data_IF_316123195455
#
_entry.id   IF_316123195455
#
_cell.length_a   1.000
_cell.length_b   1.000
_cell.length_c   1.000
_cell.angle_alpha   90.00
_cell.angle_beta   90.00
_cell.angle_gamma   90.00
#
_symmetry.space_group_name_H-M   'P 1'
#
loop_
_entity.id
_entity.type
_entity.pdbx_description
1 polymer ?
#
# COMPACT_ATOMS: atom_id res chain seq x y z
N UNK A 1 15.18 9.47 -21.53
CA UNK A 1 15.67 9.98 -19.98
C UNK A 1 14.94 9.03 -19.06
N UNK A 2 15.87 8.04 -18.18
CA UNK A 2 15.49 7.38 -17.42
C UNK A 2 14.29 8.04 -16.76
N UNK A 3 13.24 7.03 -16.38
CA UNK A 3 11.85 7.86 -15.51
C UNK A 3 12.25 7.16 -14.07
N UNK A 4 12.48 8.56 -12.79
CA UNK A 4 12.88 8.43 -11.65
C UNK A 4 11.74 8.23 -10.66
N UNK A 5 11.11 7.25 -10.34
CA UNK A 5 9.85 6.81 -9.55
C UNK A 5 9.90 6.89 -8.47
N UNK A 6 9.17 7.24 -7.34
CA UNK A 6 9.26 6.77 -6.35
C UNK A 6 7.96 5.89 -5.54
N UNK A 7 8.45 5.05 -5.35
CA UNK A 7 7.40 4.18 -4.34
C UNK A 7 7.79 4.52 -3.04
N UNK A 8 6.99 5.12 -2.85
CA UNK A 8 6.46 4.74 -0.71
C UNK A 8 5.21 4.38 0.04
N UNK A 9 5.38 4.64 1.50
CA UNK A 9 4.87 3.37 1.91
C UNK A 9 4.66 3.73 3.24
N UNK A 10 3.54 3.78 3.98
CA UNK A 10 3.46 3.52 5.22
C UNK A 10 3.36 1.95 5.78
N UNK A 11 3.54 1.61 6.92
CA UNK A 11 4.11 0.57 7.72
C UNK A 11 3.72 0.12 8.95
N UNK A 12 3.25 -0.66 9.70
CA UNK A 12 3.00 -0.73 11.40
C UNK A 12 3.83 -1.97 11.79
N UNK A 13 3.28 -3.15 10.62
CA UNK A 13 4.06 -4.37 11.05
C UNK A 13 4.54 -5.08 10.20
N UNK A 14 5.13 -4.54 9.01
CA UNK A 14 6.18 -4.74 7.62
C UNK A 14 5.82 -5.26 6.95
N UNK A 15 3.90 -5.81 6.88
CA UNK A 15 3.88 -6.47 5.69
C UNK A 15 3.45 -5.63 4.47
N UNK A 16 3.76 -4.14 4.42
CA UNK A 16 3.58 -3.35 2.77
C UNK A 16 4.64 -2.85 3.09
N UNK A 17 5.91 -3.11 3.53
CA UNK A 17 7.05 -3.12 3.30
C UNK A 17 7.66 -3.94 1.68
N UNK A 18 7.04 -5.32 1.83
CA UNK A 18 7.38 -6.17 1.10
C UNK A 18 6.57 -5.79 -0.53
N UNK A 19 5.21 -5.59 -0.41
CA UNK A 19 4.33 -4.70 -0.98
C UNK A 19 5.54 -3.63 -2.21
N UNK A 20 5.43 -2.65 -1.50
CA UNK A 20 6.36 -1.91 -2.14
C UNK A 20 7.57 -2.10 -2.66
N UNK A 21 8.02 -2.88 -1.70
CA UNK A 21 9.60 -3.75 -2.58
C UNK A 21 9.62 -4.71 -3.64
N UNK A 22 8.44 -5.15 -3.85
CA UNK A 22 7.94 -5.69 -5.06
C UNK A 22 7.56 -5.03 -6.06
N UNK A 23 6.84 -3.96 -5.97
CA UNK A 23 6.61 -3.18 -6.88
C UNK A 23 7.45 -1.89 -7.37
N UNK A 24 8.31 -2.02 -6.84
CA UNK A 24 9.96 -1.17 -7.18
C UNK A 24 10.77 -2.10 -7.88
N UNK A 25 10.46 -3.50 -7.23
CA UNK A 25 11.55 -4.50 -8.26
C UNK A 25 11.00 -4.20 -9.86
N UNK A 26 9.61 -4.69 -10.00
CA UNK A 26 9.23 -4.64 -11.56
C UNK A 26 9.39 -3.52 -12.34
N UNK A 27 9.09 -2.07 -11.52
CA UNK A 27 9.12 -1.14 -12.14
C UNK A 27 10.89 -0.74 -12.59
N UNK A 28 11.96 -1.55 -11.57
CA UNK A 28 12.82 -1.43 -12.12
C UNK A 28 13.54 -2.36 -13.29
N UNK A 29 12.86 -3.72 -13.45
CA UNK A 29 12.54 -4.60 -14.69
C UNK A 29 12.67 -3.65 -16.19
N UNK A 30 11.50 -2.60 -15.75
CA UNK A 30 11.20 -2.08 -16.28
C UNK A 30 11.95 -0.96 -17.11
N UNK A 31 12.67 -0.85 -16.62
CA UNK A 31 13.93 0.44 -17.12
C UNK A 31 13.87 1.55 -16.35
N UNK A 32 13.43 1.74 -15.30
CA UNK A 32 12.54 2.70 -14.41
C UNK A 32 14.14 3.21 -13.40
N UNK A 33 14.46 4.27 -12.37
CA UNK A 33 15.13 4.65 -11.66
C UNK A 33 13.69 4.33 -10.26
N UNK A 34 14.11 3.30 -9.63
CA UNK A 34 13.46 3.78 -8.34
C UNK A 34 14.17 3.78 -7.36
N UNK A 35 13.21 4.76 -6.30
CA UNK A 35 13.19 5.06 -5.11
C UNK A 35 12.28 4.36 -3.85
N UNK A 36 12.72 3.60 -3.07
CA UNK A 36 11.94 3.02 -1.69
C UNK A 36 11.98 3.46 -0.79
N UNK A 37 11.48 4.65 -0.45
CA UNK A 37 11.05 5.58 1.37
C UNK A 37 9.79 5.49 1.87
N UNK A 38 9.98 5.03 3.19
CA UNK A 38 8.93 5.06 4.16
C UNK A 38 8.27 6.53 4.04
N UNK A 39 6.98 7.00 3.81
CA UNK A 39 6.31 8.57 3.96
C UNK A 39 6.87 9.19 4.64
N UNK A 40 7.49 9.00 6.27
CA UNK A 40 7.59 9.76 7.54
C UNK A 40 9.48 10.41 6.56
N UNK A 41 10.19 9.82 5.55
CA UNK A 41 11.04 10.24 5.41
C UNK A 41 11.57 10.83 4.05
N UNK A 42 10.00 11.17 2.99
CA UNK A 42 10.19 11.73 2.21
C UNK A 42 9.64 13.05 2.43
N UNK A 43 11.36 13.67 2.14
CA UNK A 43 10.89 15.61 2.22
C UNK A 43 10.46 16.18 1.17
N UNK A 44 10.62 15.44 -0.23
CA UNK A 44 10.39 16.53 -1.50
C UNK A 44 9.95 15.49 -2.73
N UNK A 45 9.21 15.99 -3.38
CA UNK A 45 8.72 15.44 -4.96
C UNK A 45 8.98 15.49 -6.12
N UNK A 46 10.21 16.57 -5.93
CA UNK A 46 10.31 17.34 -7.17
C UNK A 46 11.49 16.53 -8.31
N UNK A 47 12.27 15.74 -7.75
CA UNK A 47 12.79 14.89 -8.31
C UNK A 47 12.29 13.62 -9.03
N UNK A 48 11.02 13.39 -8.24
CA UNK A 48 9.90 12.46 -9.35
C UNK A 48 9.43 12.39 -9.85
N UNK A 49 9.43 11.37 -11.41
CA UNK A 49 8.77 12.23 -12.26
C UNK A 49 7.39 11.25 -11.97
N UNK A 50 7.24 10.29 -11.49
CA UNK A 50 6.05 9.69 -11.04
C UNK A 50 5.75 9.05 -9.38
N UNK A 51 4.70 9.13 -8.60
CA UNK A 51 4.93 8.44 -7.16
C UNK A 51 3.70 7.63 -7.45
N UNK A 52 4.07 5.76 -6.52
CA UNK A 52 3.43 5.07 -6.11
C UNK A 52 3.32 5.08 -4.09
N UNK A 53 2.21 5.40 -4.04
CA UNK A 53 2.05 5.43 -2.24
C UNK A 53 1.18 3.95 -1.73
N UNK A 54 1.38 3.78 -0.67
CA UNK A 54 0.86 2.90 -0.22
C UNK A 54 0.75 2.62 1.23
N UNK A 55 -0.43 2.14 2.04
CA UNK A 55 -0.68 2.04 3.51
C UNK A 55 -1.72 0.66 3.61
N UNK A 56 -1.46 -0.04 4.88
CA UNK A 56 -2.13 -0.66 5.42
C UNK A 56 -3.28 0.14 6.17
N UNK A 57 -4.99 -0.36 5.46
CA UNK A 57 -6.02 -0.47 6.36
C UNK A 57 -5.86 -0.34 7.30
N UNK A 58 -6.15 0.28 8.69
CA UNK A 58 -6.89 0.48 9.82
C UNK A 58 -7.76 1.05 10.32
N UNK A 59 -8.88 0.43 10.65
CA UNK A 59 -10.53 1.35 11.21
C UNK A 59 -10.92 2.24 9.60
N UNK A 60 -10.92 1.41 8.83
CA UNK A 60 -11.53 1.68 7.30
C UNK A 60 -10.35 2.61 6.89
N UNK A 61 -9.43 2.98 7.03
CA UNK A 61 -9.07 4.23 6.06
C UNK A 61 -7.15 3.92 6.00
N UNK A 62 -6.72 4.48 4.87
CA UNK A 62 -5.25 4.84 5.74
C UNK A 62 -4.62 5.21 7.04
N UNK A 63 -3.19 4.85 7.09
CA UNK A 63 -2.43 5.27 8.11
C UNK A 63 -2.47 6.75 8.23
N UNK A 64 -2.41 7.26 9.60
CA UNK A 64 -2.90 8.72 9.78
C UNK A 64 -1.44 9.04 9.22
N UNK A 65 -0.25 8.77 9.47
CA UNK A 65 1.07 8.85 8.99
C UNK A 65 1.07 9.21 7.36
N UNK A 66 -0.07 7.98 6.69
CA UNK A 66 0.04 8.24 5.47
C UNK A 66 -1.04 9.58 4.68
N UNK A 67 -2.07 9.64 5.58
CA UNK A 67 -2.95 10.62 4.72
C UNK A 67 -2.02 12.02 5.54
N UNK A 68 -1.47 11.88 6.13
CA UNK A 68 -0.18 13.29 6.35
C UNK A 68 0.13 13.43 5.14
N UNK A 69 1.31 12.39 4.53
CA UNK A 69 1.89 12.72 3.23
C UNK A 69 0.93 13.10 2.38
N UNK A 70 0.07 12.43 1.68
CA UNK A 70 -1.02 12.68 0.84
C UNK A 70 -1.68 14.58 1.34
N UNK A 71 -1.98 14.48 2.56
CA UNK A 71 -2.05 16.52 2.54
C UNK A 71 -0.69 17.85 2.12
N UNK A 72 0.48 17.35 3.34
CA UNK A 72 0.88 17.91 2.63
C UNK A 72 1.86 17.81 1.15
N UNK A 73 1.58 17.10 0.57
CA UNK A 73 2.28 16.63 -0.37
C UNK A 73 1.00 16.54 -2.03
N UNK A 74 -0.11 16.96 -1.68
CA UNK A 74 -1.29 17.37 -2.49
C UNK A 74 -0.89 18.23 -3.87
N UNK A 75 -0.39 18.97 -3.61
CA UNK A 75 -0.17 19.82 -4.92
C UNK A 75 1.02 19.24 -5.81
N UNK A 76 1.72 18.88 -5.02
CA UNK A 76 3.03 17.89 -6.37
C UNK A 76 1.97 16.92 -6.87
N UNK A 77 1.49 15.99 -5.59
CA UNK A 77 0.71 14.76 -6.85
C UNK A 77 -0.27 14.75 -7.62
N UNK A 78 -0.99 15.61 -7.20
CA UNK A 78 -2.06 16.28 -8.45
C UNK A 78 -0.91 16.42 -10.08
N UNK A 79 0.42 16.69 -9.92
CA UNK A 79 0.94 17.58 -10.82
C UNK A 79 1.65 16.75 -11.75
N UNK A 80 1.44 15.16 -11.52
CA UNK A 80 2.44 13.94 -11.79
C UNK A 80 1.37 12.90 -11.87
N UNK A 81 1.72 11.80 -12.89
CA UNK A 81 1.10 10.22 -12.24
C UNK A 81 1.43 9.91 -10.87
N UNK A 82 0.30 9.69 -10.58
CA UNK A 82 0.46 8.97 -9.29
C UNK A 82 -0.51 7.85 -9.45
N UNK A 83 -0.07 6.49 -8.67
CA UNK A 83 -0.36 5.27 -8.31
C UNK A 83 -1.13 4.99 -6.98
N UNK A 84 -2.27 4.17 -6.33
CA UNK A 84 -1.81 4.17 -4.99
C UNK A 84 -2.33 2.73 -4.78
N UNK A 85 -1.78 1.73 -3.58
CA UNK A 85 -1.61 0.92 -3.26
C UNK A 85 -2.35 0.53 -1.73
N UNK A 86 -3.23 -0.10 -0.92
CA UNK A 86 -3.83 -0.58 -0.12
C UNK A 86 -3.44 -2.00 0.42
N UNK A 87 -2.95 -2.75 1.60
CA UNK A 87 -2.85 -3.75 2.28
C UNK A 87 -4.36 -3.78 3.17
N UNK A 88 -5.15 -4.74 2.89
CA UNK A 88 -6.17 -5.17 4.24
C UNK A 88 -6.23 -6.66 4.07
N UNK A 89 -6.32 -6.64 5.85
CA UNK A 89 -6.78 -8.15 6.18
C UNK A 89 -7.99 -8.58 5.78
N UNK A 90 -9.11 -7.59 5.60
CA UNK A 90 -10.31 -7.98 4.84
C UNK A 90 -10.66 -8.80 4.05
N UNK A 91 -9.76 -8.61 3.04
CA UNK A 91 -9.58 -9.13 1.94
C UNK A 91 -9.01 -10.97 1.98
N UNK A 92 -8.86 -11.43 2.94
CA UNK A 92 -8.23 -12.53 3.19
C UNK A 92 -9.73 -12.91 3.93
N UNK A 93 -11.04 -12.23 4.35
CA UNK A 93 -12.30 -12.84 4.87
C UNK A 93 -13.19 -13.30 3.38
N UNK A 94 -14.07 -14.37 4.40
CA UNK A 94 -15.31 -14.96 3.05
C UNK A 94 -14.77 -14.78 1.74
N UNK A 95 -13.36 -15.56 1.22
CA UNK A 95 -12.64 -15.56 -0.02
C UNK A 95 -13.37 -14.60 -0.95
N UNK A 96 -12.93 -13.29 -0.42
CA UNK A 96 -12.26 -11.86 -1.07
C UNK A 96 -13.89 -11.12 -1.21
N UNK A 97 -14.96 -11.76 -0.22
CA UNK A 97 -16.38 -11.14 -0.71
C UNK A 97 -16.39 -9.63 -0.41
N UNK A 98 -15.44 -9.58 0.37
CA UNK A 98 -15.79 -8.38 0.70
C UNK A 98 -14.69 -6.71 -0.15
N UNK A 99 -14.13 -7.40 -1.24
CA UNK A 99 -13.11 -6.45 -1.87
C UNK A 99 -13.91 -4.82 -2.70
N UNK A 100 -15.18 -4.98 -2.89
CA UNK A 100 -15.79 -3.93 -3.42
C UNK A 100 -16.16 -2.66 -1.81
N UNK A 101 -15.91 -3.17 -0.84
CA UNK A 101 -15.90 -2.63 0.39
C UNK A 101 -14.96 -2.32 0.72
N UNK A 102 -13.58 -3.22 0.79
CA UNK A 102 -12.23 -2.69 0.30
C UNK A 102 -11.80 -1.69 0.10
N UNK A 103 -12.24 -1.54 -1.67
CA UNK A 103 -12.02 -0.44 -2.05
C UNK A 103 -12.84 0.50 -1.94
N UNK A 104 -13.48 1.27 -1.11
CA UNK A 104 -13.82 2.19 -0.54
C UNK A 104 -12.87 3.09 0.05
N UNK A 105 -12.20 2.11 1.18
CA UNK A 105 -11.54 2.55 1.80
C UNK A 105 -10.07 3.57 1.52
N UNK A 106 -10.38 3.49 0.28
CA UNK A 106 -9.25 4.39 -0.30
C UNK A 106 -10.11 5.33 -0.78
N UNK A 107 -11.26 6.36 -0.35
CA UNK A 107 -11.98 7.39 -0.83
C UNK A 107 -11.46 8.79 0.07
N UNK A 108 -10.88 8.51 1.12
CA UNK A 108 -9.72 9.72 1.51
C UNK A 108 -8.95 9.45 1.05
N UNK A 109 -8.21 9.19 0.26
CA UNK A 109 -6.69 9.00 -0.56
C UNK A 109 -7.43 10.11 -2.22
N UNK A 110 -8.41 9.32 -2.70
CA UNK A 110 -9.10 10.15 -3.79
C UNK A 110 -9.31 11.23 -3.50
N UNK A 111 -10.16 11.71 -2.67
CA UNK A 111 -10.60 12.58 -2.39
C UNK A 111 -9.11 13.90 -2.66
N UNK A 112 -8.25 13.75 -2.03
CA UNK A 112 -7.01 14.47 -2.17
C UNK A 112 -6.59 14.47 -3.57
N UNK A 113 -5.79 13.12 -4.07
CA UNK A 113 -5.59 13.15 -5.08
C UNK A 113 -6.24 11.77 -6.25
N UNK A 114 -6.65 12.13 -7.34
CA UNK A 114 -7.62 10.90 -8.20
C UNK A 114 -5.85 10.13 -8.88
N UNK A 115 -5.82 8.48 -7.89
CA UNK A 115 -4.90 8.05 -8.40
C UNK A 115 -5.36 7.15 -10.14
N UNK A 116 -4.05 7.48 -10.41
CA UNK A 116 -4.30 6.86 -12.36
C UNK A 116 -4.58 4.86 -12.22
N UNK A 117 -3.94 4.45 -11.00
CA UNK A 117 -4.20 3.32 -10.99
C UNK A 117 -4.18 2.95 -9.43
N UNK A 118 -4.89 1.74 -9.13
CA UNK A 118 -5.05 1.10 -7.07
C UNK A 118 -5.10 0.05 -7.70
N UNK A 119 -4.02 -0.63 -6.57
CA UNK A 119 -3.70 -2.26 -6.03
C UNK A 119 -4.11 -2.43 -4.85
N UNK A 120 -5.12 -3.42 -4.48
CA UNK A 120 -5.76 -3.67 -3.68
C UNK A 120 -5.41 -5.18 -3.03
N UNK A 121 -4.52 -5.34 -2.14
CA UNK A 121 -3.56 -6.06 -2.00
C UNK A 121 -4.23 -6.91 -0.33
N UNK A 122 -4.34 -7.99 -0.16
CA UNK A 122 -3.99 -8.73 1.54
C UNK A 122 -2.82 -8.84 1.92
N UNK A 123 -3.01 -8.33 2.83
CA UNK A 123 -1.71 -8.65 3.81
C UNK A 123 -1.52 -9.51 4.69
N UNK A 124 -0.38 -9.73 6.00
CA UNK A 124 0.21 -10.71 6.45
C UNK A 124 0.09 -10.08 7.81
N UNK A 125 -0.62 -11.54 8.89
CA UNK A 125 -0.92 -11.03 10.21
C UNK A 125 0.56 -12.09 10.65
N UNK A 126 1.68 -11.12 11.04
CA UNK A 126 2.33 -11.77 12.36
C UNK A 126 1.80 -11.28 13.51
N UNK A 127 1.06 -12.41 14.38
CA UNK A 127 1.03 -11.75 15.62
C UNK A 127 2.27 -11.14 16.33
N UNK A 128 3.72 -11.89 16.42
CA UNK A 128 4.32 -11.37 16.97
C UNK A 128 4.93 -10.23 17.07
N UNK A 129 4.83 -9.79 15.88
CA UNK A 129 4.73 -8.05 15.59
C UNK A 129 3.82 -7.33 16.16
N UNK A 130 2.65 -7.38 17.03
CA UNK A 130 2.13 -6.31 17.45
C UNK A 130 2.60 -6.06 18.70
N UNK A 131 2.86 -4.76 18.53
CA UNK A 131 3.39 -4.40 20.02
C UNK A 131 2.68 -4.89 21.20
N UNK A 132 1.23 -4.25 20.82
CA UNK A 132 0.25 -4.22 22.48
C UNK A 132 0.38 -5.54 22.80
N UNK A 133 0.39 -6.07 23.83
CA UNK A 133 -0.11 -7.49 24.82
C UNK A 133 -1.33 -7.70 24.42
N UNK A 134 -2.16 -6.39 24.61
CA UNK A 134 -3.99 -6.70 24.73
C UNK A 134 -4.27 -7.29 23.45
N UNK A 135 -3.15 -6.34 22.44
CA UNK A 135 -3.86 -6.56 20.83
C UNK A 135 -3.27 -7.89 20.35
N UNK A 136 -1.90 -8.28 21.10
CA UNK A 136 -1.92 -9.89 20.54
C UNK A 136 -2.81 -10.87 21.11
N UNK A 137 -3.38 -10.97 22.48
CA UNK A 137 -4.55 -11.56 22.92
C UNK A 137 -5.15 -11.95 21.95
N UNK A 138 -6.01 -10.38 21.52
CA UNK A 138 -7.65 -10.22 20.68
C UNK A 138 -7.27 -10.82 18.86
N UNK A 139 -6.02 -11.12 18.47
CA UNK A 139 -5.77 -11.83 17.38
C UNK A 139 -5.64 -12.76 17.50
N UNK A 140 -5.21 -13.24 18.40
CA UNK A 140 -5.10 -14.73 18.49
C UNK A 140 -6.69 -15.32 18.82
N UNK A 141 -7.20 -14.97 19.91
CA UNK A 141 -8.77 -15.17 19.77
C UNK A 141 -8.94 -15.07 18.72
N UNK A 142 -9.11 -13.96 17.88
CA UNK A 142 -10.38 -13.91 16.70
C UNK A 142 -9.58 -14.95 15.59
N UNK A 143 -8.10 -15.02 15.20
CA UNK A 143 -7.45 -16.63 14.60
C UNK A 143 -8.33 -18.46 15.37
N UNK A 144 -7.95 -17.90 16.69
CA UNK A 144 -8.95 -19.12 17.22
C UNK A 144 -10.33 -19.61 16.98
N UNK A 145 -10.96 -18.14 16.83
CA UNK A 145 -12.57 -18.66 16.07
C UNK A 145 -12.76 -18.58 14.35
N UNK A 146 -11.52 -18.91 13.62
CA UNK A 146 -11.67 -18.70 12.90
C UNK A 146 -11.88 -17.38 11.64
N UNK A 147 -12.06 -15.73 12.36
CA UNK A 147 -11.81 -14.93 11.82
C UNK A 147 -11.13 -14.40 10.80
N UNK A 148 -9.83 -14.57 11.42
CA UNK A 148 -8.43 -14.18 10.99
C UNK A 148 -7.74 -15.33 10.75
N UNK A 149 -7.00 -15.09 9.45
CA UNK A 149 -5.72 -16.19 9.36
C UNK A 149 -4.23 -15.33 9.40
N UNK A 150 -3.73 -16.36 10.62
CA UNK A 150 -2.25 -15.95 10.55
C UNK A 150 -1.45 -16.41 9.43
N UNK A 151 -0.18 -15.97 9.14
CA UNK A 151 1.13 -15.91 7.96
C UNK A 151 0.37 -14.69 6.83
N UNK A 152 1.39 -15.12 5.86
CA UNK A 152 1.07 -14.37 4.74
C UNK A 152 0.26 -14.73 3.91
N UNK A 153 -0.22 -13.70 3.33
CA UNK A 153 -1.38 -13.92 2.58
C UNK A 153 -1.77 -12.90 1.04
N UNK A 154 -0.50 -12.38 1.36
CA UNK A 154 -0.18 -11.39 0.22
C UNK A 154 -0.08 -12.46 -1.19
N UNK A 155 -0.75 -11.68 -2.38
CA UNK A 155 -0.65 -12.62 -3.50
C UNK A 155 0.52 -11.96 -4.76
N UNK A 156 1.95 -12.54 -4.16
CA UNK A 156 2.76 -12.02 -4.90
C UNK A 156 2.49 -11.27 -6.04
N UNK A 157 1.98 -12.77 -7.08
CA UNK A 157 1.58 -12.59 -8.35
C UNK A 157 0.95 -11.58 -9.08
N UNK A 158 -0.05 -11.40 -8.28
CA UNK A 158 -1.14 -10.04 -8.67
C UNK A 158 -0.70 -8.82 -8.43
N UNK A 159 0.44 -8.67 -7.21
CA UNK A 159 1.29 -7.52 -6.87
C UNK A 159 2.20 -6.91 -8.32
N UNK A 160 3.07 -7.97 -8.69
CA UNK A 160 3.63 -8.50 -9.65
C UNK A 160 3.15 -8.05 -11.17
N UNK A 161 2.01 -8.23 -11.09
CA UNK A 161 1.08 -8.06 -12.68
C UNK A 161 0.50 -6.97 -12.31
N UNK A 162 -0.33 -6.66 -10.98
CA UNK A 162 -0.42 -4.83 -11.66
C UNK A 162 0.80 -4.22 -11.53
N UNK A 163 1.96 -4.01 -11.11
CA UNK A 163 2.96 -3.13 -10.92
C UNK A 163 3.43 -3.06 -12.56
N UNK A 164 3.67 -4.61 -13.25
CA UNK A 164 4.01 -4.69 -14.57
C UNK A 164 3.09 -3.42 -15.62
N UNK A 165 1.90 -3.47 -15.03
CA UNK A 165 0.80 -2.02 -15.49
C UNK A 165 1.14 -0.32 -15.77
N UNK A 166 2.13 -0.48 -14.64
CA UNK A 166 2.48 0.86 -13.87
C UNK A 166 2.92 1.50 -15.19
N UNK A 167 4.44 1.00 -15.91
CA UNK A 167 5.28 2.03 -16.63
C UNK A 167 4.14 2.41 -17.73
N UNK A 168 2.77 1.91 -17.81
CA UNK A 168 2.09 2.56 -19.33
C UNK A 168 0.94 3.70 -18.25
N UNK A 169 0.72 3.64 -16.96
CA UNK A 169 -0.20 4.06 -16.77
C UNK A 169 0.36 5.45 -15.91
N UNK A 170 2.24 5.39 -15.44
CA UNK A 170 2.87 6.52 -14.68
C UNK A 170 3.23 6.79 -16.08
N UNK A 171 3.37 6.88 -17.08
CA UNK A 171 4.13 7.83 -18.57
C UNK A 171 3.41 9.20 -18.73
#
# INVERSE_FOLDING_TARGET
MIKRILVTYASRTGSTIGVAQAIAAVLTESGAQVDVVPMPEVKELSAYQAVVAGSPIQGGAWLPEAMEFMRIHKNALNQKPFAAFLTCMTLTMGNGKYRSHVATFLQPVRDLVKPRSEGLFAGALDISRIPSLADRIKFRLSVLFGVWREGDQRDWNAIRAWAATLPKVLS
#
